data_IF_415247112933
#
_entry.id   IF_415247112933
#
_cell.length_a   1.000
_cell.length_b   1.000
_cell.length_c   1.000
_cell.angle_alpha   90.00
_cell.angle_beta   90.00
_cell.angle_gamma   90.00
#
_symmetry.space_group_name_H-M   'P 1'
#
loop_
_entity.id
_entity.type
_entity.pdbx_description
1 polymer ?
#
# COMPACT_ATOMS: atom_id res chain seq x y z
N UNK A 1 5.88 -17.61 -17.86
CA UNK A 1 6.27 -16.29 -17.70
C UNK A 1 7.02 -16.07 -16.65
N UNK A 2 7.96 -15.15 -17.32
CA UNK A 2 8.84 -14.63 -15.94
C UNK A 2 8.29 -14.21 -14.61
N UNK A 3 8.05 -14.55 -13.48
CA UNK A 3 7.71 -14.03 -12.15
C UNK A 3 8.76 -12.90 -11.84
N UNK A 4 9.64 -12.40 -12.47
CA UNK A 4 10.00 -10.98 -11.82
C UNK A 4 9.63 -10.05 -12.19
N UNK A 5 9.65 -9.31 -11.42
CA UNK A 5 9.16 -7.64 -11.26
C UNK A 5 9.63 -6.91 -12.28
N UNK A 6 9.12 -6.00 -12.81
CA UNK A 6 9.91 -5.24 -14.12
C UNK A 6 9.62 -3.88 -13.13
N UNK A 7 10.49 -2.63 -13.52
CA UNK A 7 10.63 -1.33 -13.88
C UNK A 7 9.84 -0.61 -15.14
N UNK A 8 8.61 -0.13 -15.50
CA UNK A 8 8.21 0.40 -16.21
C UNK A 8 8.45 2.04 -15.98
N UNK A 9 9.67 2.72 -17.18
CA UNK A 9 9.22 4.61 -16.74
C UNK A 9 8.34 5.07 -17.66
N UNK A 10 8.04 6.39 -17.54
CA UNK A 10 7.09 6.81 -18.60
C UNK A 10 7.52 8.71 -18.35
N UNK A 11 7.52 9.28 -19.21
CA UNK A 11 6.88 10.64 -19.16
C UNK A 11 5.90 11.21 -19.23
N UNK A 12 4.96 11.98 -19.00
CA UNK A 12 3.71 12.06 -19.68
C UNK A 12 3.92 13.78 -20.06
N UNK A 13 3.50 13.74 -21.56
CA UNK A 13 3.77 15.17 -22.19
C UNK A 13 2.66 15.72 -22.75
N UNK A 14 1.93 16.97 -22.98
CA UNK A 14 2.98 18.01 -22.76
C UNK A 14 2.96 17.64 -20.97
N UNK A 15 3.73 18.42 -20.77
CA UNK A 15 4.06 18.68 -18.80
C UNK A 15 2.92 20.01 -18.43
N UNK A 16 1.56 19.46 -17.76
CA UNK A 16 0.84 20.65 -17.20
C UNK A 16 0.81 20.16 -16.04
N UNK A 17 1.12 20.49 -14.88
CA UNK A 17 0.89 20.64 -13.20
C UNK A 17 -0.51 20.73 -12.99
N UNK A 18 -1.17 20.84 -14.07
CA UNK A 18 -3.10 21.00 -13.54
C UNK A 18 -3.76 19.89 -13.70
N UNK A 19 -2.99 19.17 -15.13
CA UNK A 19 -3.98 17.70 -15.60
C UNK A 19 -3.05 16.37 -14.80
N UNK A 20 -1.88 16.80 -14.23
CA UNK A 20 -1.40 16.05 -13.32
C UNK A 20 -2.47 15.75 -11.83
N UNK A 21 -2.57 17.47 -11.46
CA UNK A 21 -3.25 16.87 -10.48
C UNK A 21 -4.92 16.32 -10.74
N UNK A 22 -5.38 16.43 -11.49
CA UNK A 22 -6.32 16.29 -12.10
C UNK A 22 -6.39 14.27 -11.94
N UNK A 23 -5.22 13.92 -12.90
CA UNK A 23 -5.01 12.43 -12.93
C UNK A 23 -4.64 11.98 -11.97
N UNK A 24 -4.10 12.30 -11.04
CA UNK A 24 -3.46 11.65 -9.35
C UNK A 24 -5.16 12.06 -8.63
N UNK A 25 -5.91 12.82 -8.71
CA UNK A 25 -6.82 13.01 -7.94
C UNK A 25 -6.67 13.99 -6.62
N UNK A 26 -7.38 14.12 -5.67
CA UNK A 26 -7.12 14.23 -4.25
C UNK A 26 -6.19 13.34 -3.42
N UNK A 27 -5.17 13.67 -3.08
CA UNK A 27 -4.23 13.21 -1.78
C UNK A 27 -3.96 11.75 -2.83
N UNK A 28 -3.58 12.01 -4.02
CA UNK A 28 -3.26 10.88 -4.77
C UNK A 28 -4.03 9.73 -4.80
N UNK A 29 -5.40 9.69 -4.56
CA UNK A 29 -6.32 8.99 -4.13
C UNK A 29 -6.43 7.93 -5.55
N UNK A 30 -6.78 8.44 -6.99
CA UNK A 30 -6.46 7.66 -8.25
C UNK A 30 -5.00 6.94 -8.64
N UNK A 31 -4.24 6.92 -8.24
CA UNK A 31 -3.03 6.38 -8.40
C UNK A 31 -3.14 5.33 -7.17
N UNK A 32 -3.63 5.69 -5.81
CA UNK A 32 -3.30 4.34 -4.78
C UNK A 32 -4.82 3.69 -5.37
N UNK A 33 -5.69 3.87 -5.67
CA UNK A 33 -7.34 3.47 -6.82
C UNK A 33 -6.40 2.15 -7.58
N UNK A 34 -5.18 2.79 -8.14
CA UNK A 34 -4.86 1.87 -9.47
C UNK A 34 -3.53 0.99 -8.83
N UNK A 35 -2.61 1.40 -7.91
CA UNK A 35 -2.08 0.86 -7.41
C UNK A 35 -3.09 -0.37 -6.62
N UNK A 36 -3.77 -0.50 -5.77
CA UNK A 36 -4.00 -1.42 -5.30
C UNK A 36 -5.13 -2.49 -6.11
N UNK A 37 -5.99 -1.83 -7.55
CA UNK A 37 -6.15 -2.70 -7.61
C UNK A 37 -5.50 -3.86 -9.03
N UNK A 38 -4.59 -2.84 -9.62
CA UNK A 38 -3.36 -4.08 -10.20
C UNK A 38 -2.50 -4.52 -9.64
N UNK A 39 -2.13 -4.31 -8.06
CA UNK A 39 -1.19 -5.08 -7.51
C UNK A 39 0.08 -4.69 -8.28
N UNK A 40 0.11 -2.77 -8.41
CA UNK A 40 1.47 -2.48 -8.94
C UNK A 40 1.84 -1.40 -7.61
N UNK A 41 3.04 -0.79 -7.92
CA UNK A 41 3.56 -0.21 -7.17
C UNK A 41 3.88 1.16 -8.51
N UNK A 42 3.14 2.41 -8.01
CA UNK A 42 3.44 3.60 -8.77
C UNK A 42 3.91 4.68 -8.04
N UNK A 43 5.33 5.25 -8.56
CA UNK A 43 5.67 6.59 -8.13
C UNK A 43 6.01 7.28 -8.99
N UNK A 44 5.89 8.88 -8.48
CA UNK A 44 5.83 10.04 -9.31
C UNK A 44 6.71 10.99 -9.08
N UNK A 45 7.38 11.59 -9.79
CA UNK A 45 8.14 13.18 -9.68
C UNK A 45 7.59 14.01 -10.94
N UNK A 46 6.61 15.02 -10.68
CA UNK A 46 6.02 16.09 -11.71
C UNK A 46 5.37 14.81 -12.77
N UNK A 47 6.03 15.53 -14.07
CA UNK A 47 5.30 14.86 -15.41
C UNK A 47 5.86 13.13 -15.57
N UNK A 48 7.11 12.43 -14.94
CA UNK A 48 8.11 11.47 -14.81
C UNK A 48 6.90 10.51 -14.04
N UNK A 49 6.64 8.97 -14.52
CA UNK A 49 5.90 8.31 -13.69
C UNK A 49 7.06 7.29 -13.59
N UNK A 50 7.06 6.10 -12.77
CA UNK A 50 8.06 4.49 -12.52
C UNK A 50 6.63 3.94 -12.22
N UNK A 51 6.43 2.87 -12.74
CA UNK A 51 5.59 1.85 -12.22
C UNK A 51 6.14 0.21 -12.04
N UNK A 52 6.33 -0.01 -10.90
CA UNK A 52 7.14 -1.57 -10.32
C UNK A 52 5.89 -2.69 -10.06
N UNK A 53 5.98 -3.75 -10.84
CA UNK A 53 5.21 -4.90 -11.01
C UNK A 53 5.40 -5.74 -11.70
N UNK A 54 4.30 -6.70 -11.79
CA UNK A 54 4.40 -8.21 -12.87
C UNK A 54 4.43 -7.50 -14.22
N UNK A 55 4.92 -8.45 -15.19
CA UNK A 55 5.13 -7.39 -16.58
C UNK A 55 3.72 -7.03 -17.40
N UNK A 56 2.51 -7.75 -17.54
CA UNK A 56 1.54 -7.49 -17.72
C UNK A 56 0.77 -6.47 -17.17
N UNK A 57 0.67 -6.10 -15.48
CA UNK A 57 0.13 -5.48 -14.64
C UNK A 57 1.08 -4.14 -15.03
N UNK A 58 2.28 -3.88 -14.82
CA UNK A 58 2.64 -2.96 -14.98
C UNK A 58 2.50 -2.17 -16.27
N UNK A 59 2.58 -3.04 -17.27
CA UNK A 59 2.68 -2.45 -18.73
C UNK A 59 0.50 -1.96 -18.62
N UNK A 60 0.03 -2.99 -18.47
CA UNK A 60 -1.08 -2.24 -18.20
C UNK A 60 -1.49 -0.93 -17.22
N UNK A 61 -0.93 -0.67 -16.36
CA UNK A 61 -0.86 0.22 -15.41
C UNK A 61 -0.41 1.39 -16.15
N UNK A 62 0.36 1.34 -17.19
CA UNK A 62 1.28 1.99 -17.61
C UNK A 62 0.30 3.13 -18.93
N UNK A 63 -0.64 2.13 -19.49
CA UNK A 63 -1.48 2.49 -21.22
C UNK A 63 -2.34 2.77 -19.94
N UNK A 64 -3.07 2.47 -19.05
CA UNK A 64 -4.26 3.60 -18.26
C UNK A 64 -3.94 4.71 -18.16
N UNK A 65 -2.88 4.91 -17.10
CA UNK A 65 -1.99 6.17 -16.85
C UNK A 65 -1.97 7.26 -18.27
N UNK A 66 -1.44 6.49 -19.04
CA UNK A 66 -1.28 7.08 -20.35
C UNK A 66 -2.66 7.38 -21.19
N UNK A 67 -3.24 6.61 -20.76
CA UNK A 67 -4.98 7.21 -21.55
C UNK A 67 -5.75 7.80 -20.80
N UNK A 68 -5.75 7.78 -19.47
CA UNK A 68 -6.48 8.57 -18.61
C UNK A 68 -5.76 10.56 -18.64
N UNK A 69 -4.03 10.13 -18.88
CA UNK A 69 -3.80 11.94 -19.03
C UNK A 69 -4.42 12.47 -19.94
N UNK A 70 -4.48 11.53 -21.50
CA UNK A 70 -5.20 12.38 -22.69
C UNK A 70 -6.55 12.67 -22.56
N UNK A 71 -7.26 12.13 -21.58
CA UNK A 71 -8.73 12.24 -21.16
C UNK A 71 -8.61 13.77 -20.32
N UNK A 72 -7.82 14.19 -19.55
CA UNK A 72 -7.56 15.42 -19.05
C UNK A 72 -7.12 16.02 -19.70
N UNK A 73 -7.19 16.19 -20.88
CA UNK A 73 -6.98 17.23 -22.23
C UNK A 73 -7.82 18.25 -22.27
N UNK A 74 -7.74 19.47 -22.10
CA UNK A 74 -8.42 20.54 -22.10
C UNK A 74 -9.48 20.38 -22.96
N UNK A 75 -10.78 20.42 -22.72
CA UNK A 75 -11.79 20.24 -23.75
C UNK A 75 -12.72 22.14 -23.67
N UNK A 76 -12.31 22.68 -24.54
CA UNK A 76 -12.69 24.28 -24.49
C UNK A 76 -11.98 24.82 -23.41
N UNK A 77 -10.74 24.68 -22.97
CA UNK A 77 -10.09 25.49 -21.94
C UNK A 77 -10.15 24.68 -20.62
N UNK A 78 -11.16 24.20 -20.16
CA UNK A 78 -11.46 23.67 -19.30
C UNK A 78 -10.88 21.88 -18.78
N UNK A 79 -9.94 21.80 -18.25
CA UNK A 79 -9.50 20.20 -17.30
C UNK A 79 -10.61 19.58 -16.93
N UNK A 80 -10.67 18.29 -17.39
CA UNK A 80 -12.12 17.51 -16.45
C UNK A 80 -10.97 16.63 -15.48
N UNK A 81 -11.59 16.47 -14.72
CA UNK A 81 -11.51 15.94 -13.14
C UNK A 81 -11.40 14.17 -13.64
N UNK A 82 -10.32 13.17 -13.01
CA UNK A 82 -10.52 11.97 -13.27
C UNK A 82 -11.19 11.39 -12.28
N UNK A 83 -12.38 10.79 -12.70
CA UNK A 83 -13.04 10.82 -11.25
C UNK A 83 -13.02 8.77 -11.38
N UNK A 84 -13.08 8.72 -10.04
CA UNK A 84 -12.90 7.02 -9.40
C UNK A 84 -13.46 6.24 -10.55
N UNK A 85 -14.59 6.31 -11.05
CA UNK A 85 -15.56 5.33 -11.94
C UNK A 85 -14.81 5.14 -13.40
N UNK A 86 -13.81 6.22 -13.95
CA UNK A 86 -12.93 6.34 -15.04
C UNK A 86 -11.72 5.20 -14.97
N UNK A 87 -11.61 5.05 -13.85
CA UNK A 87 -10.22 4.44 -13.42
C UNK A 87 -10.80 2.65 -13.21
N UNK A 88 -11.88 2.65 -12.72
CA UNK A 88 -12.93 1.51 -12.62
C UNK A 88 -12.74 0.67 -14.17
N UNK A 89 -13.66 1.58 -14.90
CA UNK A 89 -13.59 1.44 -16.41
C UNK A 89 -12.44 1.63 -17.38
N UNK A 90 -11.22 2.11 -16.89
CA UNK A 90 -10.48 1.62 -17.82
C UNK A 90 -9.35 0.20 -17.05
N UNK A 91 -9.72 0.15 -15.89
CA UNK A 91 -9.02 -1.16 -15.29
C UNK A 91 -9.66 -2.45 -16.10
N UNK A 92 -10.86 -2.21 -16.07
CA UNK A 92 -11.84 -3.49 -16.69
C UNK A 92 -11.72 -3.49 -18.20
N UNK A 93 -11.48 -2.19 -19.23
CA UNK A 93 -11.50 -2.47 -20.58
C UNK A 93 -9.77 -2.82 -20.87
N UNK A 94 -8.82 -2.81 -19.68
CA UNK A 94 -7.39 -3.39 -20.03
C UNK A 94 -7.79 -4.48 -20.38
N UNK A 95 -8.60 -5.61 -20.04
CA UNK A 95 -8.85 -6.84 -19.46
C UNK A 95 -7.64 -7.80 -18.69
N UNK A 96 -6.67 -7.03 -17.97
CA UNK A 96 -5.84 -7.73 -17.59
C UNK A 96 -5.58 -8.37 -16.29
N UNK A 97 -7.10 -8.62 -15.59
CA UNK A 97 -7.29 -9.13 -14.87
C UNK A 97 -8.25 -10.11 -15.06
N UNK A 98 -8.90 -10.53 -16.38
CA UNK A 98 -9.48 -11.56 -16.65
C UNK A 98 -8.15 -12.48 -17.09
N UNK A 99 -7.67 -12.13 -17.63
CA UNK A 99 -6.65 -12.74 -18.49
C UNK A 99 -5.52 -13.64 -17.51
N UNK A 100 -5.55 -13.43 -16.20
CA UNK A 100 -4.56 -14.06 -15.31
C UNK A 100 -5.59 -15.04 -14.08
N UNK A 101 -7.23 -14.80 -14.34
CA UNK A 101 -8.44 -15.85 -14.02
C UNK A 101 -7.79 -17.51 -14.77
N UNK A 102 -7.35 -17.82 -16.05
CA UNK A 102 -7.22 -18.89 -16.93
C UNK A 102 -5.42 -19.61 -17.10
N UNK A 103 -4.97 -18.78 -16.51
CA UNK A 103 -3.44 -19.25 -16.63
C UNK A 103 -2.33 -19.05 -15.22
N UNK A 104 -2.93 -19.81 -14.64
CA UNK A 104 -1.65 -20.42 -13.55
C UNK A 104 -2.39 -21.34 -12.43
N UNK A 105 -2.47 -22.55 -12.91
CA UNK A 105 -2.99 -24.11 -12.54
C UNK A 105 -2.12 -24.76 -12.92
N UNK A 106 -0.31 -24.47 -12.44
CA UNK A 106 1.02 -25.07 -12.75
C UNK A 106 1.04 -25.87 -10.75
N UNK A 107 0.86 -26.81 -10.76
CA UNK A 107 1.20 -27.36 -9.39
C UNK A 107 2.51 -27.37 -8.55
N UNK A 108 2.38 -26.03 -7.81
CA UNK A 108 3.57 -25.97 -7.03
C UNK A 108 2.74 -26.61 -5.35
N UNK A 109 3.51 -27.00 -5.10
CA UNK A 109 3.74 -27.98 -3.62
C UNK A 109 2.62 -26.81 -3.24
N UNK A 110 1.09 -27.54 -2.88
CA UNK A 110 0.58 -26.61 -1.72
C UNK A 110 1.44 -26.38 -0.35
N UNK A 111 1.29 -24.84 0.15
CA UNK A 111 2.54 -24.79 0.92
C UNK A 111 1.04 -24.51 2.06
N UNK A 112 1.30 -26.04 2.55
CA UNK A 112 0.42 -26.04 4.28
C UNK A 112 1.62 -25.48 5.43
N UNK A 113 0.99 -24.13 5.69
CA UNK A 113 1.43 -24.10 7.14
C UNK A 113 0.84 -25.02 7.86
N UNK A 114 1.17 -26.03 9.21
CA UNK A 114 0.85 -26.64 10.11
C UNK A 114 0.86 -25.85 10.73
N UNK A 115 0.16 -25.81 11.46
CA UNK A 115 -0.30 -25.36 13.88
C UNK A 115 -0.96 -26.26 14.65
N UNK A 116 -0.16 -26.16 15.72
CA UNK A 116 -1.08 -27.24 16.67
C UNK A 116 -2.84 -26.90 16.46
N UNK A 117 -3.31 -25.68 16.10
CA UNK A 117 -4.60 -25.61 16.40
C UNK A 117 -5.19 -25.80 14.46
N UNK A 118 -4.41 -26.57 14.00
CA UNK A 118 -5.31 -26.50 12.15
C UNK A 118 -4.16 -26.08 11.16
N UNK A 119 -4.57 -26.39 9.95
CA UNK A 119 -3.72 -25.82 8.54
C UNK A 119 -3.71 -24.80 8.26
N UNK A 120 -3.38 -23.91 8.63
CA UNK A 120 -3.34 -22.83 7.84
C UNK A 120 -3.49 -23.00 6.36
N UNK A 121 -4.09 -22.30 5.35
CA UNK A 121 -4.08 -22.60 4.05
C UNK A 121 -4.64 -21.46 3.12
N UNK A 122 -3.63 -21.02 2.31
CA UNK A 122 -3.82 -20.01 1.95
C UNK A 122 -5.01 -19.47 0.99
N UNK A 123 -5.75 -18.76 1.10
CA UNK A 123 -7.32 -18.82 -0.05
C UNK A 123 -7.30 -17.92 -1.25
N UNK A 124 -5.78 -17.02 -1.59
CA UNK A 124 -5.63 -16.63 -2.97
C UNK A 124 -4.61 -17.40 -3.93
N UNK A 125 -4.52 -17.57 -4.71
CA UNK A 125 -3.04 -17.72 -5.50
C UNK A 125 -1.80 -16.71 -5.15
N UNK A 126 -2.35 -15.41 -4.93
CA UNK A 126 -1.01 -14.51 -4.61
C UNK A 126 -0.73 -14.92 -3.11
N UNK A 127 -2.11 -15.37 -1.82
CA UNK A 127 -1.15 -15.92 -0.63
C UNK A 127 -0.60 -17.10 -0.80
N UNK A 128 -0.91 -18.03 -1.87
CA UNK A 128 -0.05 -18.85 -2.18
C UNK A 128 1.32 -18.84 -2.62
N UNK A 129 1.36 -18.15 -3.51
CA UNK A 129 2.81 -17.51 -4.10
C UNK A 129 3.59 -16.92 -2.72
N UNK A 130 2.85 -16.32 -2.12
CA UNK A 130 3.85 -15.33 -0.95
C UNK A 130 4.02 -16.55 -0.23
N UNK A 131 3.48 -17.47 0.28
CA UNK A 131 4.00 -18.48 1.49
C UNK A 131 5.02 -19.13 0.39
N UNK A 132 4.88 -19.36 -0.60
CA UNK A 132 5.96 -20.20 -1.43
C UNK A 132 7.15 -19.19 -1.18
N UNK A 133 7.26 -17.97 -1.83
CA UNK A 133 8.61 -17.08 -1.80
C UNK A 133 9.45 -16.80 -0.46
N UNK A 134 8.52 -16.89 1.06
CA UNK A 134 8.86 -16.93 2.15
C UNK A 134 9.99 -18.03 2.29
N UNK A 135 9.31 -19.10 1.52
CA UNK A 135 10.37 -20.35 1.32
C UNK A 135 11.43 -20.39 1.08
N UNK A 136 11.54 -19.73 -0.23
CA UNK A 136 12.49 -19.99 -1.23
C UNK A 136 13.28 -18.51 -1.70
N UNK A 137 12.88 -17.63 -0.78
CA UNK A 137 13.76 -15.74 -0.64
C UNK A 137 14.19 -15.85 0.78
N UNK A 138 15.51 -15.67 0.83
CA UNK A 138 15.77 -14.82 2.51
C UNK A 138 15.46 -13.38 2.98
N UNK A 139 14.56 -13.07 1.85
CA UNK A 139 14.05 -12.00 1.86
C UNK A 139 12.43 -11.88 1.41
N UNK A 140 11.59 -11.47 1.71
CA UNK A 140 10.44 -11.64 0.75
C UNK A 140 9.55 -10.22 1.55
N UNK A 141 9.06 -9.16 0.49
CA UNK A 141 8.06 -8.30 0.77
C UNK A 141 6.63 -8.82 0.22
N UNK A 142 5.69 -8.34 1.51
CA UNK A 142 4.50 -8.72 1.43
C UNK A 142 3.85 -6.99 1.50
N UNK A 143 3.34 -6.64 0.04
CA UNK A 143 2.97 -5.77 -0.20
C UNK A 143 1.29 -5.40 -0.34
N UNK A 144 0.71 -4.73 0.15
CA UNK A 144 -0.53 -4.69 -0.25
C UNK A 144 -1.95 -4.45 0.82
N UNK A 145 -2.69 -4.35 0.30
CA UNK A 145 -4.06 -3.71 1.78
C UNK A 145 -4.21 -4.78 2.74
N UNK A 146 -4.76 -3.92 3.84
CA UNK A 146 -5.56 -4.71 4.92
C UNK A 146 -6.20 -6.14 4.80
N UNK A 147 -5.72 -6.38 5.81
CA UNK A 147 -6.92 -7.90 5.39
C UNK A 147 -6.88 -9.06 4.25
N UNK A 148 -5.73 -8.44 3.05
CA UNK A 148 -5.11 -9.39 2.65
C UNK A 148 -4.12 -10.67 3.12
N UNK A 149 -4.31 -10.69 4.74
CA UNK A 149 -3.64 -12.08 5.77
C UNK A 149 -2.23 -11.75 5.37
N UNK A 150 -1.33 -11.00 4.66
CA UNK A 150 0.40 -10.44 4.66
C UNK A 150 0.82 -10.77 6.27
N UNK A 151 0.47 -10.10 7.26
CA UNK A 151 1.49 -10.41 8.20
C UNK A 151 0.86 -11.79 9.36
N UNK A 152 -0.24 -12.07 8.93
CA UNK A 152 -1.13 -13.28 9.57
C UNK A 152 0.08 -14.60 9.15
N UNK A 153 -0.34 -14.34 7.62
CA UNK A 153 0.72 -15.49 7.12
C UNK A 153 1.75 -15.82 6.93
N UNK A 154 2.93 -14.34 6.88
CA UNK A 154 4.08 -14.55 7.68
C UNK A 154 4.54 -14.95 9.24
N UNK A 155 3.53 -14.42 10.17
CA UNK A 155 3.32 -15.56 11.26
C UNK A 155 3.89 -16.68 11.43
N UNK A 156 2.63 -17.16 10.47
CA UNK A 156 2.29 -18.92 10.28
C UNK A 156 3.34 -19.34 9.90
N UNK A 157 4.24 -18.79 9.02
CA UNK A 157 4.91 -19.29 8.37
C UNK A 157 6.35 -19.60 9.07
N UNK A 158 6.49 -18.50 9.96
CA UNK A 158 7.29 -18.28 10.74
C UNK A 158 7.65 -19.41 12.02
N UNK A 159 6.35 -19.54 12.70
CA UNK A 159 5.74 -20.57 13.45
C UNK A 159 6.23 -22.24 13.03
N UNK A 160 6.11 -22.29 11.94
CA UNK A 160 6.09 -23.80 10.88
C UNK A 160 7.50 -24.08 10.49
N UNK A 161 7.99 -22.94 10.13
CA UNK A 161 9.72 -22.89 10.93
C UNK A 161 10.08 -23.32 11.78
N UNK A 162 9.93 -22.75 12.62
CA UNK A 162 10.41 -23.12 14.16
C UNK A 162 10.31 -24.11 14.21
N UNK A 163 8.75 -24.63 14.20
CA UNK A 163 8.48 -25.82 14.89
C UNK A 163 9.03 -27.01 14.05
N UNK A 164 9.60 -26.91 12.76
CA UNK A 164 10.27 -27.57 12.04
C UNK A 164 12.13 -27.81 12.43
N UNK A 165 12.42 -26.90 13.29
CA UNK A 165 13.70 -26.74 13.68
C UNK A 165 14.44 -26.22 12.75
N UNK A 166 14.05 -25.30 11.52
CA UNK A 166 14.72 -24.92 10.37
C UNK A 166 15.26 -23.56 10.92
N UNK A 167 14.98 -23.22 12.16
CA UNK A 167 15.25 -21.45 12.66
C UNK A 167 15.00 -21.72 14.25
N UNK A 168 16.16 -21.31 14.70
CA UNK A 168 16.33 -21.07 16.41
C UNK A 168 15.29 -20.29 16.92
N UNK A 169 14.95 -19.14 16.44
CA UNK A 169 13.92 -17.92 17.14
C UNK A 169 12.90 -17.04 16.23
N UNK A 170 12.17 -16.81 16.50
CA UNK A 170 11.25 -15.90 15.84
C UNK A 170 11.57 -14.64 16.49
N UNK A 171 11.79 -13.33 15.52
CA UNK A 171 11.98 -11.64 15.85
C UNK A 171 10.61 -11.19 15.37
N UNK A 172 9.53 -10.14 15.51
CA UNK A 172 8.60 -9.20 15.73
C UNK A 172 8.96 -8.55 16.09
N UNK A 173 8.90 -7.32 14.85
CA UNK A 173 9.21 -5.82 15.11
C UNK A 173 8.27 -5.11 14.42
N UNK A 174 7.65 -3.88 14.38
CA UNK A 174 7.33 -2.95 14.36
C UNK A 174 7.92 -1.50 14.58
N UNK A 175 7.83 -0.53 13.86
CA UNK A 175 8.13 0.72 13.76
C UNK A 175 7.24 1.44 14.55
N UNK A 176 8.02 1.91 15.87
CA UNK A 176 6.80 3.37 16.58
C UNK A 176 6.09 4.14 15.59
N UNK A 177 4.51 4.82 15.83
CA UNK A 177 4.42 5.07 14.82
C UNK A 177 3.38 5.94 15.37
N UNK A 178 3.60 7.72 15.86
CA UNK A 178 2.39 8.51 16.78
C UNK A 178 1.12 8.75 15.65
N UNK A 179 0.28 7.66 15.72
CA UNK A 179 -0.61 7.51 14.83
C UNK A 179 -2.28 8.42 15.37
N UNK A 180 -1.61 9.52 15.38
CA UNK A 180 -2.99 10.34 15.97
C UNK A 180 -2.52 10.47 17.52
N UNK A 181 -2.29 9.86 18.36
CA UNK A 181 -2.10 10.22 19.70
C UNK A 181 -0.42 10.50 19.74
N UNK A 182 0.37 10.79 20.71
CA UNK A 182 1.99 11.27 21.19
C UNK A 182 1.86 10.13 22.16
N UNK A 183 3.11 9.51 21.48
CA UNK A 183 3.48 8.06 22.16
C UNK A 183 3.32 8.42 24.05
N UNK A 184 3.35 10.03 24.20
CA UNK A 184 3.76 10.16 25.90
C UNK A 184 2.25 10.51 26.15
N UNK A 185 1.66 10.29 25.68
CA UNK A 185 -0.29 10.38 26.12
C UNK A 185 -0.46 9.00 27.15
N UNK A 186 0.33 7.91 26.92
CA UNK A 186 -0.40 6.56 27.31
C UNK A 186 0.54 6.20 28.90
N UNK A 187 -0.05 6.36 29.67
CA UNK A 187 0.32 6.11 31.02
C UNK A 187 1.16 4.65 31.32
N UNK A 188 2.39 4.87 31.81
CA UNK A 188 3.16 3.56 31.91
C UNK A 188 4.87 4.06 31.75
N UNK A 189 5.46 2.79 31.81
CA UNK A 189 6.81 3.16 31.28
C UNK A 189 6.97 2.51 29.49
N UNK A 190 8.22 3.12 28.82
CA UNK A 190 8.05 2.87 27.74
C UNK A 190 7.88 1.89 27.28
N UNK A 191 8.30 0.40 27.35
CA UNK A 191 7.24 -0.67 27.16
C UNK A 191 5.73 -1.06 26.99
N UNK A 192 5.04 -0.15 28.18
CA UNK A 192 3.86 -0.21 28.26
C UNK A 192 2.97 0.70 27.47
N UNK A 193 3.63 1.77 26.98
CA UNK A 193 3.48 2.70 25.90
C UNK A 193 3.62 1.80 24.21
N UNK A 194 4.39 0.93 24.17
CA UNK A 194 4.35 0.54 22.68
C UNK A 194 3.75 -0.94 22.61
N UNK A 195 3.39 -1.77 23.64
CA UNK A 195 2.62 -2.95 23.83
C UNK A 195 1.12 -3.01 22.90
N UNK A 196 0.41 -1.93 23.05
CA UNK A 196 -0.97 -1.69 22.45
C UNK A 196 -0.60 -1.95 20.30
N UNK A 197 0.75 -1.16 20.37
CA UNK A 197 0.79 -1.38 18.80
C UNK A 197 1.42 -2.71 18.42
N UNK A 198 2.09 -3.62 19.43
CA UNK A 198 2.56 -5.18 18.92
C UNK A 198 1.17 -6.19 19.42
N UNK A 199 0.22 -5.90 19.95
CA UNK A 199 -0.96 -6.54 20.35
C UNK A 199 -1.23 -7.65 19.41
N UNK A 200 -1.36 -7.20 18.14
CA UNK A 200 -1.69 -7.58 16.74
C UNK A 200 -0.86 -8.77 16.55
N UNK A 201 0.54 -8.92 16.51
CA UNK A 201 1.49 -9.97 16.48
C UNK A 201 1.61 -11.24 17.59
N UNK A 202 1.30 -10.47 18.54
CA UNK A 202 0.78 -11.71 19.57
C UNK A 202 0.08 -12.61 19.98
N UNK A 203 -1.59 -11.53 19.14
CA UNK A 203 -2.76 -12.70 18.91
C UNK A 203 -2.78 -13.48 17.65
N UNK A 204 -1.80 -13.30 16.50
CA UNK A 204 -1.44 -14.22 15.83
C UNK A 204 -0.67 -15.22 16.68
N UNK A 205 -0.13 -14.97 17.32
CA UNK A 205 0.97 -16.17 17.95
C UNK A 205 0.25 -16.85 18.65
N UNK A 206 -0.53 -16.37 19.52
CA UNK A 206 -1.65 -16.97 20.76
C UNK A 206 -2.86 -18.05 19.66
N UNK A 207 -2.97 -17.47 18.50
CA UNK A 207 -3.97 -18.50 17.88
C UNK A 207 -3.49 -19.32 17.56
N UNK A 208 -1.82 -19.65 16.89
CA UNK A 208 -1.23 -20.92 16.42
C UNK A 208 -0.82 -21.91 17.35
N UNK A 209 -0.17 -21.19 18.36
CA UNK A 209 0.75 -21.65 19.64
C UNK A 209 0.08 -22.02 20.63
N UNK A 210 -0.95 -21.05 21.23
CA UNK A 210 -1.90 -21.15 22.44
C UNK A 210 -0.89 -20.29 23.27
N UNK A 211 -1.54 -19.66 24.37
CA UNK A 211 -1.31 -18.59 25.32
C UNK A 211 -0.23 -19.34 26.02
N UNK A 212 0.23 -20.57 26.60
CA UNK A 212 0.98 -21.08 27.37
C UNK A 212 1.99 -21.06 26.67
N UNK A 213 2.10 -21.57 25.63
CA UNK A 213 3.37 -22.16 24.74
C UNK A 213 4.13 -20.57 24.21
N UNK A 214 3.10 -19.56 23.89
CA UNK A 214 3.64 -18.58 23.25
C UNK A 214 4.47 -17.78 24.34
N UNK A 215 4.14 -17.74 25.78
CA UNK A 215 4.55 -17.00 27.10
C UNK A 215 6.18 -17.63 27.19
N UNK A 216 5.92 -19.12 27.64
CA UNK A 216 7.24 -20.20 27.83
C UNK A 216 8.57 -19.79 26.61
N UNK A 217 8.11 -19.57 25.47
CA UNK A 217 9.04 -19.25 24.27
C UNK A 217 9.55 -17.93 24.26
N UNK A 218 8.66 -16.83 24.51
CA UNK A 218 9.03 -15.16 25.09
C UNK A 218 9.67 -15.54 25.98
N UNK A 219 9.70 -16.05 27.36
CA UNK A 219 10.36 -16.09 28.51
C UNK A 219 11.68 -16.83 27.85
N UNK A 220 11.99 -17.71 27.24
CA UNK A 220 12.93 -18.14 26.84
C UNK A 220 13.81 -17.56 25.66
N UNK A 221 13.54 -16.18 25.39
CA UNK A 221 13.88 -15.50 24.34
C UNK A 221 13.61 -16.12 22.99
N UNK A 222 13.03 -16.82 22.81
CA UNK A 222 12.44 -18.07 21.06
C UNK A 222 11.76 -17.02 20.59
N UNK A 223 10.49 -16.42 21.15
CA UNK A 223 9.75 -15.81 20.35
C UNK A 223 10.40 -14.30 20.94
N UNK A 224 10.93 -13.28 20.37
CA UNK A 224 10.86 -11.87 20.50
C UNK A 224 9.58 -10.47 19.98
N UNK A 225 8.92 -10.29 20.38
CA UNK A 225 8.30 -9.20 19.85
C UNK A 225 8.64 -7.67 20.47
N UNK A 226 8.99 -6.89 19.82
CA UNK A 226 9.71 -5.99 20.17
C UNK A 226 10.13 -4.63 19.13
N UNK A 227 9.65 -3.36 19.78
CA UNK A 227 10.10 -1.85 18.29
C UNK A 227 11.20 -2.33 17.40
N UNK A 228 10.95 -1.54 16.41
CA UNK A 228 12.24 -1.76 15.29
C UNK A 228 13.46 -0.88 15.89
N UNK A 229 13.18 -0.08 17.03
CA UNK A 229 14.56 0.55 17.41
C UNK A 229 15.50 -0.75 18.17
N UNK A 230 15.17 -1.43 18.78
CA UNK A 230 15.94 -2.76 18.91
C UNK A 230 16.70 -4.26 18.33
N UNK A 231 16.34 -3.12 17.09
CA UNK A 231 17.51 -3.86 15.84
C UNK A 231 18.77 -3.30 15.70
N UNK A 232 18.36 -1.89 16.15
CA UNK A 232 20.13 -1.33 15.92
C UNK A 232 21.61 -2.32 16.62
N UNK A 233 22.32 -2.70 15.62
CA UNK A 233 23.49 -3.01 16.51
C UNK A 233 23.31 -4.36 16.29
N UNK A 234 22.14 -5.32 16.29
CA UNK A 234 22.28 -6.62 16.38
C UNK A 234 22.92 -7.31 14.62
N UNK A 235 23.17 -8.45 14.75
CA UNK A 235 23.40 -9.31 13.80
C UNK A 235 22.29 -10.52 13.77
N UNK A 236 21.05 -10.50 13.14
CA UNK A 236 20.20 -11.68 13.18
C UNK A 236 20.57 -13.02 12.63
N UNK A 237 21.04 -13.65 12.90
CA UNK A 237 20.89 -15.26 12.65
C UNK A 237 20.54 -16.05 13.07
N UNK A 238 20.23 -17.43 12.11
CA UNK A 238 19.39 -18.30 12.48
C UNK A 238 17.96 -18.01 13.14
N UNK A 239 17.03 -16.94 12.42
CA UNK A 239 16.19 -16.15 12.82
C UNK A 239 15.08 -16.35 12.07
N UNK A 240 14.30 -16.06 12.38
CA UNK A 240 12.74 -15.39 11.46
C UNK A 240 12.06 -14.51 11.69
N UNK A 241 12.74 -13.16 10.84
CA UNK A 241 12.64 -12.45 11.32
C UNK A 241 11.37 -11.27 10.92
N UNK A 242 10.33 -10.76 11.18
CA UNK A 242 9.23 -10.22 10.45
C UNK A 242 8.86 -8.36 10.89
N UNK A 243 9.11 -7.66 10.13
CA UNK A 243 9.12 -6.17 10.03
C UNK A 243 7.29 -5.79 9.78
N UNK A 244 6.48 -5.47 10.48
CA UNK A 244 4.94 -5.24 9.84
C UNK A 244 4.86 -3.79 10.51
N UNK A 245 3.69 -3.08 9.23
CA UNK A 245 3.20 -2.18 8.57
C UNK A 245 4.80 -1.17 8.40
N UNK A 246 5.65 -1.71 7.33
CA UNK A 246 6.95 -1.22 7.25
C UNK A 246 6.89 0.03 6.73
N UNK A 247 5.38 0.25 5.81
CA UNK A 247 4.89 1.70 5.30
C UNK A 247 5.79 2.66 6.26
N UNK A 248 5.32 2.75 7.71
CA UNK A 248 6.41 3.46 8.37
C UNK A 248 7.66 3.41 8.71
N UNK A 249 8.16 3.08 8.54
CA UNK A 249 9.40 3.08 8.03
C UNK A 249 9.99 4.11 7.20
N UNK A 250 10.98 4.74 8.21
CA UNK A 250 11.67 5.98 7.00
C UNK A 250 13.00 4.91 6.47
N UNK A 251 13.40 5.78 5.23
CA UNK A 251 14.88 4.87 4.41
C UNK A 251 15.76 4.87 5.07
N UNK A 252 16.39 5.23 5.84
CA UNK A 252 17.18 4.61 7.10
C UNK A 252 16.92 3.79 8.21
N UNK A 253 15.47 3.87 8.36
CA UNK A 253 15.18 2.70 9.80
C UNK A 253 15.20 1.53 8.11
N UNK A 254 14.71 1.35 7.18
CA UNK A 254 14.29 0.38 6.38
C UNK A 254 15.53 -0.12 5.86
N UNK A 255 16.66 0.46 5.80
CA UNK A 255 18.38 0.14 5.59
C UNK A 255 19.03 0.01 6.63
N UNK A 256 18.82 0.35 8.25
CA UNK A 256 18.90 -0.18 9.17
C UNK A 256 18.68 -1.64 9.49
N UNK A 257 17.53 -2.16 9.17
CA UNK A 257 17.19 -3.07 9.26
C UNK A 257 17.37 -4.64 8.53
N UNK A 258 17.12 -4.30 6.85
CA UNK A 258 17.89 -4.95 5.72
C UNK A 258 19.17 -5.65 6.53
N UNK A 259 20.26 -4.48 6.75
CA UNK A 259 21.51 -4.85 6.97
C UNK A 259 21.77 -5.60 8.18
N UNK A 260 20.62 -6.04 9.20
CA UNK A 260 20.82 -6.35 10.68
C UNK A 260 20.86 -8.01 9.75
N UNK A 261 20.24 -8.78 8.48
CA UNK A 261 19.69 -9.98 8.50
C UNK A 261 21.06 -10.49 8.30
N UNK A 262 20.88 -11.43 9.12
CA UNK A 262 22.25 -12.42 8.92
C UNK A 262 22.25 -14.28 8.43
N UNK A 263 23.24 -15.37 8.67
CA UNK A 263 23.07 -15.75 7.80
C UNK A 263 22.00 -16.95 8.61
N UNK A 264 21.61 -18.12 7.65
CA UNK A 264 20.73 -19.07 8.09
C UNK A 264 19.47 -18.19 8.62
N UNK A 265 18.74 -17.22 8.03
CA UNK A 265 17.51 -16.27 8.39
C UNK A 265 17.05 -15.73 7.28
N UNK A 266 15.48 -15.67 7.45
CA UNK A 266 14.66 -15.37 6.50
C UNK A 266 13.49 -14.27 7.40
N UNK A 267 13.80 -12.98 6.38
CA UNK A 267 13.31 -11.89 6.87
C UNK A 267 11.37 -11.58 5.67
N UNK A 268 10.82 -10.93 6.45
CA UNK A 268 9.35 -11.13 6.08
C UNK A 268 9.16 -9.22 6.16
N UNK A 269 9.03 -8.62 5.36
CA UNK A 269 8.55 -7.39 5.55
C UNK A 269 7.54 -7.16 5.04
N UNK A 270 6.10 -6.89 5.74
CA UNK A 270 5.00 -6.40 5.64
C UNK A 270 4.58 -4.84 5.85
N UNK A 271 3.83 -4.32 4.62
CA UNK A 271 3.35 -3.54 4.89
C UNK A 271 2.08 -2.46 3.29
N UNK A 272 1.76 -1.46 3.86
CA UNK A 272 0.65 -0.77 2.67
C UNK A 272 1.02 0.73 2.31
N UNK A 273 1.64 0.48 1.13
CA UNK A 273 2.14 2.04 1.11
C UNK A 273 1.07 2.64 -0.02
N UNK A 274 0.09 2.42 1.05
CA UNK A 274 -1.03 3.26 0.73
C UNK A 274 -1.42 4.10 2.17
N UNK A 275 -1.16 3.52 3.19
CA UNK A 275 -1.27 4.00 4.46
C UNK A 275 -0.05 4.53 5.35
N UNK A 276 0.19 5.38 4.47
CA UNK A 276 1.58 6.40 5.42
C UNK A 276 1.51 7.07 6.43
N UNK A 277 1.76 6.40 7.39
CA UNK A 277 1.28 7.69 8.28
C UNK A 277 2.61 8.44 9.00
N UNK A 278 3.61 8.66 8.01
CA UNK A 278 4.94 9.26 8.40
C UNK A 278 4.68 10.94 8.59
N UNK A 279 5.66 11.60 8.97
CA UNK A 279 5.50 12.86 8.83
C UNK A 279 5.67 13.59 7.74
N UNK A 280 4.95 14.83 7.32
CA UNK A 280 4.81 15.32 6.06
C UNK A 280 6.22 15.49 5.64
N UNK A 281 6.61 15.19 4.43
CA UNK A 281 8.19 15.11 3.94
C UNK A 281 9.11 14.26 3.96
N UNK A 282 8.29 13.18 4.67
CA UNK A 282 9.42 11.97 5.03
C UNK A 282 9.19 10.71 3.53
N UNK A 283 10.13 10.21 3.26
CA UNK A 283 9.78 9.44 2.55
C UNK A 283 10.00 7.82 2.94
N UNK A 284 8.64 7.39 2.72
CA UNK A 284 8.92 5.81 3.01
C UNK A 284 9.46 4.91 2.97
N UNK A 285 10.26 4.35 3.83
CA UNK A 285 11.71 3.38 3.88
C UNK A 285 11.12 2.25 2.85
N UNK A 286 9.72 1.86 3.10
CA UNK A 286 9.07 0.49 2.06
C UNK A 286 9.26 0.71 0.55
N UNK A 287 8.82 1.98 0.08
CA UNK A 287 8.04 2.35 -0.92
C UNK A 287 9.69 2.79 -1.38
N UNK A 288 10.20 3.25 -0.88
CA UNK A 288 11.85 3.53 -1.44
C UNK A 288 12.80 2.29 -1.59
N UNK A 289 12.36 1.32 -0.59
CA UNK A 289 13.17 0.02 -0.73
C UNK A 289 12.10 -1.06 -2.24
N UNK A 290 11.19 -0.95 -2.44
CA UNK A 290 10.86 -1.52 -3.66
C UNK A 290 11.40 -0.84 -5.26
N UNK A 291 11.28 0.35 -4.56
CA UNK A 291 12.47 1.34 -5.80
C UNK A 291 13.75 0.61 -6.54
N UNK A 292 14.50 0.32 -5.51
CA UNK A 292 15.94 0.12 -5.18
C UNK A 292 16.28 -1.34 -5.07
N UNK A 293 15.97 -2.11 -4.65
CA UNK A 293 15.92 -3.59 -4.70
C UNK A 293 15.22 -4.55 -5.91
N UNK A 294 14.63 -4.04 -6.60
CA UNK A 294 13.65 -4.62 -7.27
C UNK A 294 14.92 -5.54 -8.48
N UNK A 295 15.67 -5.25 -8.94
CA UNK A 295 16.75 -5.80 -9.52
C UNK A 295 17.88 -6.71 -8.43
N UNK A 296 17.50 -7.25 -7.29
CA UNK A 296 18.11 -8.39 -6.19
C UNK A 296 17.26 -9.29 -6.44
N UNK A 297 18.32 -10.61 -7.32
CA UNK A 297 17.56 -11.81 -7.62
C UNK A 297 17.02 -12.57 -6.17
N UNK A 298 17.80 -12.09 -5.05
CA UNK A 298 17.49 -12.76 -3.83
C UNK A 298 16.15 -12.63 -3.11
N UNK A 299 15.84 -11.24 -3.47
CA UNK A 299 14.46 -10.39 -2.63
C UNK A 299 13.32 -10.45 -3.59
N UNK A 300 12.48 -11.04 -3.22
CA UNK A 300 11.04 -11.32 -3.25
C UNK A 300 9.55 -10.04 -3.52
N UNK A 301 9.71 -9.63 -4.10
CA UNK A 301 7.99 -8.77 -3.61
C UNK A 301 6.91 -9.62 -4.63
N UNK A 302 6.16 -9.67 -3.21
CA UNK A 302 4.91 -10.13 -3.31
C UNK A 302 3.77 -8.93 -3.39
N UNK A 303 3.14 -8.48 -4.56
CA UNK A 303 2.00 -7.31 -4.65
C UNK A 303 0.22 -8.07 -4.62
N UNK A 304 -0.28 -7.32 -3.16
CA UNK A 304 -1.94 -8.01 -2.86
C UNK A 304 -2.43 -7.02 -3.32
N UNK A 305 -3.71 -7.67 -4.01
CA UNK A 305 -4.17 -6.52 -4.62
C UNK A 305 -5.58 -6.57 -4.16
N UNK A 306 -7.04 -5.66 -4.07
CA UNK A 306 -8.07 -5.52 -3.44
C UNK A 306 -8.58 -6.78 -3.05
N UNK A 307 -8.75 -7.86 -4.12
CA UNK A 307 -9.48 -8.87 -4.29
C UNK A 307 -8.56 -9.97 -3.93
N UNK A 308 -7.61 -10.12 -2.95
CA UNK A 308 -6.72 -11.01 -2.18
C UNK A 308 -7.70 -10.59 -0.28
N UNK A 309 -8.46 -9.69 -0.26
CA UNK A 309 -9.31 -9.42 1.10
C UNK A 309 -9.78 -10.32 1.37
N UNK A 310 -9.48 -11.36 2.12
CA UNK A 310 -10.36 -12.28 2.66
C UNK A 310 -10.83 -11.69 3.82
N UNK A 311 -12.42 -11.11 4.34
CA UNK A 311 -12.97 -10.77 4.98
C UNK A 311 -14.23 -11.75 5.54
N UNK A 312 -14.43 -11.68 6.88
CA UNK A 312 -16.13 -12.23 7.00
C UNK A 312 -17.10 -11.88 6.01
N UNK A 313 -18.19 -12.40 5.42
CA UNK A 313 -18.74 -11.75 5.03
C UNK A 313 -19.81 -10.67 5.34
N UNK A 314 -20.34 -10.56 6.42
CA UNK A 314 -20.53 -9.12 7.07
C UNK A 314 -19.99 -8.09 7.13
N UNK A 315 -18.63 -8.22 7.59
CA UNK A 315 -17.89 -7.20 7.50
C UNK A 315 -17.14 -6.81 5.97
N UNK A 316 -17.08 -7.56 5.01
CA UNK A 316 -16.74 -6.73 3.46
C UNK A 316 -18.39 -6.27 3.63
N UNK A 317 -19.86 -6.46 3.88
CA UNK A 317 -20.66 -6.28 3.81
C UNK A 317 -21.00 -4.41 4.36
N UNK A 318 -20.23 -4.35 5.08
CA UNK A 318 -20.26 -3.17 6.46
C UNK A 318 -19.11 -2.30 5.97
N UNK A 319 -17.93 -2.58 5.62
CA UNK A 319 -17.33 -1.93 4.59
C UNK A 319 -17.85 -1.28 3.34
N UNK A 320 -18.19 -2.27 2.64
CA UNK A 320 -19.04 -1.69 1.31
C UNK A 320 -20.28 -0.72 1.82
N UNK A 321 -20.81 -0.81 2.19
CA UNK A 321 -21.86 0.21 2.72
C UNK A 321 -21.33 1.50 3.22
N UNK A 322 -20.29 1.51 3.75
CA UNK A 322 -19.48 3.03 4.48
C UNK A 322 -18.70 3.40 3.35
N UNK A 323 -18.22 2.36 2.35
CA UNK A 323 -17.16 2.91 0.79
C UNK A 323 -18.94 3.89 -0.10
N UNK A 324 -19.72 3.24 0.13
CA UNK A 324 -20.55 3.57 -0.64
C UNK A 324 -20.99 5.02 -0.50
N UNK A 325 -21.08 5.45 1.13
CA UNK A 325 -21.73 6.03 1.50
C UNK A 325 -20.61 7.03 1.43
N UNK A 326 -18.68 6.99 1.68
CA UNK A 326 -18.00 8.32 1.41
C UNK A 326 -18.17 8.88 -0.18
N UNK A 327 -18.76 7.68 -0.89
CA UNK A 327 -17.99 7.61 -2.71
C UNK A 327 -19.50 8.72 -3.18
N UNK A 328 -20.65 8.78 -1.68
CA UNK A 328 -21.66 9.76 -2.21
C UNK A 328 -21.93 10.66 -1.44
N UNK A 329 -21.08 11.19 -0.16
CA UNK A 329 -20.28 12.44 0.25
C UNK A 329 -19.49 13.05 -0.63
N UNK A 330 -18.42 12.13 -1.10
CA UNK A 330 -17.37 12.67 -1.86
C UNK A 330 -18.04 13.75 -3.04
N UNK A 331 -19.19 12.82 -3.60
CA UNK A 331 -19.78 13.15 -5.24
C UNK A 331 -20.74 14.85 -4.81
N UNK A 332 -21.11 14.62 -3.44
CA UNK A 332 -22.41 15.72 -3.05
C UNK A 332 -20.99 17.03 -2.63
N UNK A 333 -19.89 16.48 -2.04
CA UNK A 333 -19.30 17.78 -1.38
C UNK A 333 -18.53 18.61 -3.05
N UNK A 334 -18.27 17.63 -3.83
CA UNK A 334 -17.48 17.60 -5.27
C UNK A 334 -18.82 18.77 -6.38
N UNK A 335 -20.49 18.21 -6.03
CA UNK A 335 -20.84 18.80 -6.57
C UNK A 335 -21.50 20.35 -5.95
N UNK A 336 -21.54 20.22 -4.77
CA UNK A 336 -21.44 21.84 -3.87
C UNK A 336 -20.29 22.83 -4.37
N UNK A 337 -19.13 22.44 -4.33
CA UNK A 337 -18.41 23.52 -4.27
C UNK A 337 -18.29 23.55 -6.26
N UNK A 338 -18.61 22.82 -6.90
CA UNK A 338 -19.02 23.21 -8.03
C UNK A 338 -19.84 24.30 -8.70
N UNK A 339 -21.12 24.19 -7.90
CA UNK A 339 -21.98 25.04 -7.50
C UNK A 339 -21.37 26.79 -7.16
N UNK A 340 -20.80 26.59 -5.98
CA UNK A 340 -20.18 27.20 -5.57
C UNK A 340 -19.12 28.28 -6.27
N UNK A 341 -18.27 27.73 -7.15
CA UNK A 341 -17.21 28.02 -8.27
C UNK A 341 -18.17 28.71 -9.34
N UNK A 342 -19.29 27.81 -9.65
CA UNK A 342 -19.80 28.65 -11.16
C UNK A 342 -20.48 29.87 -10.41
N UNK A 343 -21.50 30.03 -9.29
CA UNK A 343 -21.94 31.22 -8.39
C UNK A 343 -21.15 32.04 -8.87
N UNK A 344 -19.41 31.86 -8.03
CA UNK A 344 -18.52 33.38 -8.33
C UNK A 344 -18.27 33.89 -9.53
N UNK A 345 -17.99 32.47 -10.70
CA UNK A 345 -17.62 32.97 -11.76
C UNK A 345 -18.97 34.19 -12.57
N UNK A 346 -20.22 33.59 -12.42
CA UNK A 346 -21.08 34.43 -12.61
C UNK A 346 -21.40 35.60 -12.23
N UNK A 347 -20.75 36.06 -10.59
CA UNK A 347 -20.83 37.53 -10.18
C UNK A 347 -19.72 38.06 -10.72
N UNK A 348 -18.84 37.44 -10.94
CA UNK A 348 -17.51 37.80 -11.50
C UNK A 348 -17.57 38.40 -12.96
N UNK A 349 -19.06 37.73 -13.33
CA UNK A 349 -18.98 38.02 -14.76
C UNK A 349 -20.24 39.40 -15.25
N UNK A 350 -20.74 39.38 -14.05
CA UNK A 350 -22.01 40.38 -13.78
C UNK A 350 -20.86 41.50 -13.38
N UNK A 351 -20.00 41.71 -12.37
CA UNK A 351 -19.04 42.92 -12.19
C UNK A 351 -18.29 43.09 -13.30
N UNK A 352 -17.80 42.33 -14.26
CA UNK A 352 -17.22 42.69 -15.16
C UNK A 352 -17.95 43.49 -16.69
N UNK A 353 -19.45 43.13 -16.34
CA UNK A 353 -20.55 43.59 -17.73
C UNK A 353 -20.91 44.93 -17.04
N UNK A 354 -20.80 45.06 -15.64
CA UNK A 354 -21.26 46.66 -15.23
C UNK A 354 -20.31 47.56 -15.08
N UNK A 355 -18.87 47.34 -14.76
CA UNK A 355 -17.47 48.15 -15.34
C UNK A 355 -17.50 48.25 -16.56
N UNK A 356 -17.87 47.40 -17.83
CA UNK A 356 -17.82 47.98 -19.32
C UNK A 356 -18.91 48.44 -19.11
N UNK A 357 -20.04 48.67 -19.06
CA UNK A 357 -21.50 49.28 -19.62
C UNK A 357 -20.92 50.86 -18.60
N UNK A 358 -20.32 50.87 -17.49
CA UNK A 358 -19.89 52.11 -16.86
C UNK A 358 -18.57 53.21 -17.87
N UNK A 359 -17.94 52.43 -18.01
CA UNK A 359 -16.86 52.98 -19.12
C UNK A 359 -17.16 53.25 -20.15
N UNK A 360 -18.50 52.86 -21.11
CA UNK A 360 -19.33 53.33 -22.34
C UNK A 360 -19.63 54.45 -22.29
N UNK A 361 -20.35 54.77 -21.23
CA UNK A 361 -21.31 55.52 -20.51
C UNK A 361 -20.11 56.72 -20.67
N UNK A 362 -19.09 56.83 -19.89
CA UNK A 362 -18.06 57.85 -19.77
C UNK A 362 -17.25 58.35 -21.14
N UNK A 363 -17.44 57.50 -22.02
CA UNK A 363 -16.86 58.17 -23.58
C UNK A 363 -18.06 58.71 -24.38
N UNK A 364 -19.14 58.77 -23.91
CA UNK A 364 -20.21 59.22 -24.96
C UNK A 364 -20.52 60.26 -24.13
N UNK A 365 -20.04 61.06 -23.39
CA UNK A 365 -20.37 62.75 -22.68
C UNK A 365 -19.28 63.30 -23.44
N UNK A 366 -18.26 63.98 -24.54
CA UNK A 366 -17.80 64.81 -24.20
C UNK A 366 -18.87 66.38 -24.36
N UNK A 367 -18.67 67.03 -22.78
CA UNK A 367 -19.08 68.25 -22.89
C UNK A 367 -17.85 69.03 -22.16
#
# INVERSE_FOLDING_TARGET
>A
MSNKIITLEINLEPSDNHRLASLCGPFDDNIKHLERRLGVEINYRGNFFTIVGQPHTAAAALDIIKTLYVETAPVRGQITDIEPEQIHLAIKESGVLEQHSESSIAHGKEVFVKTKKGVIKPRTPNQAQYLMNMVTHDITFGVGPAGTGKTYLAVAAAVDALERQEIRRILLTRPAVEAGEKLGFLPGDLSQKVDPYLRPLYDALFEMLGFERVEKLIERNVIEVAPLAYMRGRTLNDAFIILDESQNTTVEQMKMFLTRIGFNSRAVITGDVTQIDLPRGAKSGLRHAIEVLNEVDEISFNFFQADDVVRHPVVARIVNAYEKWEAQDQKERKEYEQRRREERENKLLEMQRAEMMLSHNNESNPS
#
